data_IF_378040218571
#
_entry.id   IF_378040218571
#
_cell.length_a   1.000
_cell.length_b   1.000
_cell.length_c   1.000
_cell.angle_alpha   90.00
_cell.angle_beta   90.00
_cell.angle_gamma   90.00
#
_symmetry.space_group_name_H-M   'P 1'
#
loop_
_entity.id
_entity.type
_entity.pdbx_description
1 polymer ?
#
# COMPACT_ATOMS: atom_id res chain seq x y z
N UNK A 1 -15.54 2.26 14.79
CA UNK A 1 -15.02 1.07 14.05
C UNK A 1 -15.80 0.09 13.66
N UNK A 2 -15.57 -0.71 14.91
CA UNK A 2 -16.25 -2.09 14.56
C UNK A 2 -17.71 -2.22 14.61
N UNK A 3 -18.41 -1.46 15.20
CA UNK A 3 -19.94 -0.95 15.18
C UNK A 3 -20.53 -0.63 14.09
N UNK A 4 -19.71 0.67 14.03
CA UNK A 4 -19.91 1.70 12.34
C UNK A 4 -19.47 1.25 11.36
N UNK A 5 -18.55 0.05 10.97
CA UNK A 5 -18.39 -0.91 9.57
C UNK A 5 -19.58 -1.81 9.71
N UNK A 6 -20.34 -2.50 10.77
CA UNK A 6 -21.22 -3.69 11.02
C UNK A 6 -19.78 -4.67 10.46
N UNK A 7 -18.55 -4.72 11.08
CA UNK A 7 -18.12 -5.52 11.31
C UNK A 7 -17.84 -6.58 12.66
N UNK A 8 -17.90 -7.57 12.62
CA UNK A 8 -17.89 -8.52 13.48
C UNK A 8 -16.09 -8.03 14.58
N UNK A 9 -16.30 -8.73 15.75
CA UNK A 9 -14.68 -8.98 16.20
C UNK A 9 -13.67 -9.63 15.76
N UNK A 10 -14.20 -11.16 14.70
CA UNK A 10 -13.60 -11.83 13.81
C UNK A 10 -12.69 -11.38 13.00
N UNK A 11 -13.60 -10.02 12.37
CA UNK A 11 -12.85 -9.74 11.30
C UNK A 11 -11.88 -8.50 11.55
N UNK A 12 -11.42 -8.42 12.94
CA UNK A 12 -10.33 -8.17 13.20
C UNK A 12 -8.74 -8.64 14.23
N UNK A 13 -7.96 -8.70 14.48
CA UNK A 13 -7.21 -8.37 15.15
C UNK A 13 -6.20 -7.46 15.92
N UNK A 14 -5.14 -7.42 16.54
CA UNK A 14 -4.02 -7.02 16.89
C UNK A 14 -2.68 -7.72 15.91
N UNK A 15 -2.04 -6.79 16.34
CA UNK A 15 0.00 -6.74 15.79
C UNK A 15 0.65 -6.15 16.95
N UNK A 16 1.80 -5.85 16.35
CA UNK A 16 3.08 -5.13 16.62
C UNK A 16 3.17 -5.30 17.94
N UNK A 17 3.58 -4.08 18.72
CA UNK A 17 3.88 -4.23 19.86
C UNK A 17 2.74 -4.48 21.15
N UNK A 18 1.54 -4.47 20.78
CA UNK A 18 0.45 -4.60 21.57
C UNK A 18 0.77 -6.71 21.57
N UNK A 19 0.49 -7.18 20.01
CA UNK A 19 0.55 -8.81 19.94
C UNK A 19 1.88 -9.54 20.75
N UNK A 20 3.01 -8.82 20.43
CA UNK A 20 4.26 -8.81 21.70
C UNK A 20 4.09 -8.96 22.96
N UNK A 21 3.33 -8.08 23.65
CA UNK A 21 3.60 -7.80 24.97
C UNK A 21 4.47 -6.53 24.94
N UNK A 22 5.75 -5.71 24.01
CA UNK A 22 6.31 -5.13 24.21
C UNK A 22 5.54 -3.67 24.01
N UNK A 23 4.49 -3.02 24.02
CA UNK A 23 3.70 -2.03 23.96
C UNK A 23 4.42 -1.25 25.16
N UNK A 24 4.14 0.03 24.95
CA UNK A 24 4.59 1.24 25.98
C UNK A 24 3.41 2.07 26.43
N UNK A 25 3.22 2.42 27.34
CA UNK A 25 1.50 3.33 27.22
C UNK A 25 1.77 4.27 26.70
N UNK A 26 2.92 5.11 26.61
CA UNK A 26 3.26 6.43 26.46
C UNK A 26 4.06 6.94 24.93
N UNK A 27 4.52 5.56 24.44
CA UNK A 27 5.14 5.36 23.41
C UNK A 27 4.55 4.67 22.26
N UNK A 28 3.72 3.84 22.33
CA UNK A 28 3.19 2.85 21.59
C UNK A 28 2.01 3.28 20.55
N UNK A 29 1.76 2.81 19.22
CA UNK A 29 1.21 2.64 18.35
C UNK A 29 0.14 1.92 18.39
N UNK A 30 -0.92 1.18 17.95
CA UNK A 30 -2.29 0.30 17.52
C UNK A 30 -1.76 0.14 16.71
N UNK A 31 -1.53 -1.09 16.03
CA UNK A 31 -1.93 -1.66 14.35
C UNK A 31 -3.09 -2.63 15.19
N UNK A 32 -3.87 -2.62 14.13
CA UNK A 32 -5.61 -3.43 14.15
C UNK A 32 -5.16 -3.75 12.57
N UNK A 33 -5.33 -5.42 13.21
CA UNK A 33 -5.27 -6.31 11.88
C UNK A 33 -7.02 -5.77 11.46
N UNK A 34 -7.32 -5.88 10.20
CA UNK A 34 -8.44 -6.34 9.10
C UNK A 34 -8.26 -7.31 8.47
N UNK A 35 -9.17 -8.09 8.39
CA UNK A 35 -9.10 -9.35 7.91
C UNK A 35 -10.01 -9.26 6.49
N UNK A 36 -9.99 -9.89 5.34
CA UNK A 36 -10.67 -9.43 4.46
C UNK A 36 -10.63 -8.12 3.50
N UNK A 37 -10.45 -8.46 1.96
CA UNK A 37 -10.81 -7.21 1.27
C UNK A 37 -12.36 -6.60 1.72
N UNK A 38 -13.23 -7.57 1.66
CA UNK A 38 -14.51 -6.55 1.94
C UNK A 38 -15.10 -5.97 3.20
N UNK A 39 -14.50 -6.25 4.48
CA UNK A 39 -14.07 -5.40 5.45
C UNK A 39 -13.32 -4.63 5.51
N UNK A 40 -11.93 -4.29 4.99
CA UNK A 40 -11.34 -3.36 4.48
C UNK A 40 -12.04 -2.69 3.74
N UNK A 41 -12.68 -2.43 3.14
CA UNK A 41 -13.51 -1.90 2.33
C UNK A 41 -14.44 -0.82 3.10
N UNK A 42 -15.08 -1.56 3.59
CA UNK A 42 -15.75 -0.85 4.76
C UNK A 42 -15.61 0.08 5.79
N UNK A 43 -13.87 -0.93 6.08
CA UNK A 43 -13.44 0.62 7.14
C UNK A 43 -13.21 1.63 6.70
N UNK A 44 -12.31 1.50 5.13
CA UNK A 44 -11.78 2.99 4.16
C UNK A 44 -13.03 3.65 4.48
N UNK A 45 -13.99 3.51 4.29
CA UNK A 45 -15.67 3.94 3.67
C UNK A 45 -15.61 4.85 5.08
N UNK A 46 -16.00 3.99 6.29
CA UNK A 46 -16.10 4.42 7.63
C UNK A 46 -15.17 5.36 8.16
N UNK A 47 -13.76 4.93 7.92
CA UNK A 47 -12.49 6.22 8.21
C UNK A 47 -12.72 7.29 7.45
N UNK A 48 -12.84 7.05 6.43
CA UNK A 48 -13.28 8.96 5.44
C UNK A 48 -14.42 9.82 6.06
N UNK A 49 -15.81 9.17 6.27
CA UNK A 49 -16.36 9.65 7.61
C UNK A 49 -15.86 10.42 8.73
N UNK A 50 -15.56 9.19 9.11
CA UNK A 50 -14.79 9.57 10.33
C UNK A 50 -13.82 10.62 10.75
N UNK A 51 -12.96 10.76 9.90
CA UNK A 51 -11.60 11.85 9.47
C UNK A 51 -12.36 12.99 8.86
N UNK A 52 -13.40 13.39 8.16
CA UNK A 52 -14.06 14.09 8.03
C UNK A 52 -15.00 14.97 9.42
N UNK A 53 -15.11 14.19 10.11
CA UNK A 53 -16.55 14.63 11.51
C UNK A 53 -15.30 14.95 12.30
N UNK A 54 -15.82 16.44 12.41
CA UNK A 54 -14.80 17.25 13.25
C UNK A 54 -15.17 17.17 14.88
N UNK A 55 -15.70 16.45 14.97
CA UNK A 55 -16.18 15.58 16.71
C UNK A 55 -15.36 14.45 16.64
N UNK A 56 -15.04 14.06 15.60
CA UNK A 56 -14.40 12.33 15.66
C UNK A 56 -13.39 12.37 16.52
N UNK A 57 -13.17 11.27 17.27
CA UNK A 57 -11.78 10.72 18.01
C UNK A 57 -10.55 10.63 16.82
N UNK A 58 -11.29 10.58 15.87
CA UNK A 58 -10.08 9.64 14.94
C UNK A 58 -10.06 10.72 13.71
N UNK A 59 -8.58 11.11 13.40
CA UNK A 59 -8.30 12.24 12.30
C UNK A 59 -7.37 11.35 11.35
N UNK A 60 -7.33 11.65 10.18
CA UNK A 60 -6.31 11.02 9.20
C UNK A 60 -4.98 11.63 9.72
N UNK A 61 -3.91 10.40 9.43
CA UNK A 61 -2.43 10.94 10.05
C UNK A 61 -1.77 11.83 9.04
N UNK A 62 -1.64 11.80 8.07
CA UNK A 62 -1.63 12.58 6.62
C UNK A 62 -2.33 13.73 5.65
N UNK A 63 -2.88 14.51 7.08
CA UNK A 63 -3.55 15.09 6.87
C UNK A 63 -2.78 16.50 6.22
N UNK A 64 -1.81 16.83 6.74
CA UNK A 64 -0.79 17.97 6.54
C UNK A 64 0.61 17.46 6.65
N UNK A 65 1.71 18.23 6.20
CA UNK A 65 3.63 17.46 6.11
C UNK A 65 3.76 16.68 7.24
N UNK A 66 3.26 17.01 8.78
CA UNK A 66 4.28 16.96 9.82
C UNK A 66 4.71 14.88 9.90
N UNK A 67 3.91 13.82 9.37
CA UNK A 67 4.69 12.91 9.36
C UNK A 67 5.83 12.94 8.65
N UNK A 68 5.85 13.84 8.00
CA UNK A 68 7.56 13.70 7.22
C UNK A 68 8.28 15.16 7.58
N UNK A 69 7.46 15.84 8.22
CA UNK A 69 8.80 16.73 8.36
C UNK A 69 10.05 16.51 9.43
N UNK A 70 10.36 17.43 9.15
CA UNK A 70 12.18 17.32 9.90
C UNK A 70 12.94 15.79 9.85
N UNK A 71 12.31 14.96 9.03
CA UNK A 71 13.10 13.59 8.55
C UNK A 71 13.54 13.91 7.28
N UNK A 72 14.57 12.77 7.23
CA UNK A 72 15.70 12.76 5.88
C UNK A 72 14.95 11.89 4.52
N UNK A 73 14.76 12.67 3.85
CA UNK A 73 13.85 12.45 2.98
C UNK A 73 15.17 11.82 1.77
N UNK A 74 15.32 10.67 1.36
CA UNK A 74 16.27 9.48 0.60
C UNK A 74 15.23 9.55 -0.70
N UNK A 75 14.15 9.16 -0.71
CA UNK A 75 13.36 8.94 -2.21
C UNK A 75 13.64 10.36 -3.05
N UNK A 76 14.14 9.68 -4.56
CA UNK A 76 14.24 10.97 -5.66
C UNK A 76 13.33 11.14 -6.49
N UNK A 77 12.11 10.07 -6.31
CA UNK A 77 11.57 10.12 -7.55
C UNK A 77 9.98 10.49 -7.26
N UNK A 78 10.04 10.82 -5.59
CA UNK A 78 8.58 10.71 -5.20
C UNK A 78 9.00 12.11 -3.84
N UNK A 79 8.16 13.19 -3.72
CA UNK A 79 8.43 14.22 -3.45
C UNK A 79 7.99 13.93 -2.17
N UNK A 80 7.65 14.93 -1.22
CA UNK A 80 7.43 14.63 0.41
C UNK A 80 6.10 14.92 0.81
N UNK A 81 5.44 15.92 -0.48
CA UNK A 81 4.16 16.56 -0.93
C UNK A 81 3.34 15.16 -1.29
N UNK A 82 3.97 14.51 -2.82
CA UNK A 82 3.06 13.76 -3.27
C UNK A 82 3.20 12.62 -2.14
N UNK A 83 4.41 12.13 -1.58
CA UNK A 83 4.22 10.69 -0.83
C UNK A 83 3.07 11.40 0.48
N UNK A 84 2.78 11.94 0.73
CA UNK A 84 2.17 12.43 2.09
C UNK A 84 0.54 12.16 1.50
N UNK A 85 0.14 12.70 0.08
CA UNK A 85 -1.15 13.06 -0.64
C UNK A 85 -2.07 11.87 -1.30
N UNK A 86 -0.22 10.18 -1.38
CA UNK A 86 -0.45 9.24 -1.45
C UNK A 86 -0.86 8.11 -0.46
N UNK A 87 -0.36 8.67 0.97
CA UNK A 87 -0.47 7.99 2.10
C UNK A 87 -1.88 8.76 2.75
N UNK A 88 -2.37 9.38 2.52
CA UNK A 88 -3.61 10.18 2.89
C UNK A 88 -5.51 9.27 1.92
N UNK A 89 -4.78 9.27 1.00
CA UNK A 89 -5.90 8.40 0.13
C UNK A 89 -5.97 6.90 0.57
N UNK A 90 -5.16 6.39 1.41
CA UNK A 90 -5.50 4.66 1.52
C UNK A 90 -6.45 4.91 2.69
N UNK A 91 -6.43 5.92 3.58
CA UNK A 91 -7.69 5.74 4.53
C UNK A 91 -7.24 4.37 5.79
N UNK A 92 -6.23 4.00 5.88
CA UNK A 92 -5.54 3.22 6.90
C UNK A 92 -4.95 3.75 7.52
N UNK A 93 -4.27 5.00 7.67
CA UNK A 93 -3.93 5.27 8.83
C UNK A 93 -4.48 6.69 9.55
N UNK A 94 -4.47 6.71 10.81
CA UNK A 94 -5.39 7.25 11.75
C UNK A 94 -4.68 7.68 13.16
N UNK A 95 -5.18 9.38 13.87
CA UNK A 95 -4.46 9.54 14.83
C UNK A 95 -5.75 9.22 15.63
N UNK A 96 -5.52 8.87 16.70
CA UNK A 96 -6.62 8.90 17.71
C UNK A 96 -6.03 9.59 18.97
N UNK A 97 -7.42 10.62 19.36
CA UNK A 97 -7.44 11.52 20.21
C UNK A 97 -8.15 11.11 21.40
N UNK A 98 -8.46 11.50 22.52
CA UNK A 98 -9.02 11.41 23.73
C UNK A 98 -8.74 13.05 24.64
N UNK A 99 -9.72 13.23 25.14
CA UNK A 99 -9.38 14.44 26.07
C UNK A 99 -8.59 13.99 27.61
N UNK A 100 -8.78 12.57 28.04
CA UNK A 100 -8.67 12.18 29.32
C UNK A 100 -7.00 11.61 28.71
N UNK A 101 -6.37 11.55 27.53
CA UNK A 101 -4.90 10.65 27.00
C UNK A 101 -4.75 12.06 26.71
N UNK A 102 -3.66 12.73 27.70
CA UNK A 102 -2.68 13.89 27.02
C UNK A 102 -1.70 13.51 26.14
N UNK A 103 -1.83 12.76 25.24
CA UNK A 103 -1.15 12.49 23.93
C UNK A 103 -1.69 11.87 22.65
N UNK A 104 -1.61 12.02 21.69
CA UNK A 104 -1.73 11.64 20.32
C UNK A 104 -1.30 9.95 20.11
N UNK A 105 -2.38 9.21 20.10
CA UNK A 105 -1.84 7.93 19.82
C UNK A 105 -2.27 7.57 17.70
N UNK A 106 -0.97 7.19 17.20
CA UNK A 106 -1.23 6.47 16.03
C UNK A 106 -2.10 5.11 16.01
N UNK A 107 -2.92 5.34 14.76
CA UNK A 107 -3.69 3.77 14.55
C UNK A 107 -3.34 3.42 13.10
N UNK A 108 -2.75 2.10 12.91
CA UNK A 108 -3.01 2.07 11.77
C UNK A 108 -3.84 0.83 11.53
N UNK A 109 -4.74 0.29 10.12
CA UNK A 109 -5.58 -0.51 10.28
C UNK A 109 -4.91 -1.51 9.07
N UNK A 110 -4.04 -2.43 9.28
CA UNK A 110 -3.29 -3.76 8.66
C UNK A 110 -3.97 -4.56 7.95
N UNK A 111 -4.10 -4.55 6.59
CA UNK A 111 -5.09 -5.62 5.99
C UNK A 111 -4.89 -7.13 5.82
N UNK A 112 -5.23 -7.80 6.06
CA UNK A 112 -4.95 -9.21 6.10
C UNK A 112 -5.72 -9.87 5.00
N UNK A 113 -5.10 -11.09 4.61
CA UNK A 113 -6.27 -12.16 3.64
C UNK A 113 -7.01 -12.48 4.26
N UNK A 114 -8.07 -13.04 4.07
CA UNK A 114 -8.73 -14.19 4.98
C UNK A 114 -8.18 -15.56 3.93
N UNK A 115 -7.85 -16.76 5.04
CA UNK A 115 -7.45 -17.99 4.37
C UNK A 115 -8.13 -18.03 2.84
N UNK A 116 -9.50 -17.82 2.81
CA UNK A 116 -10.54 -18.41 1.43
C UNK A 116 -9.81 -17.36 0.37
N UNK A 117 -9.16 -16.11 0.55
CA UNK A 117 -8.69 -15.01 -0.55
C UNK A 117 -7.49 -15.49 -0.61
N UNK A 118 -6.43 -16.33 -0.33
CA UNK A 118 -5.23 -16.56 -0.45
C UNK A 118 -4.99 -17.59 -1.61
N UNK A 119 -4.83 -17.04 -2.93
CA UNK A 119 -4.25 -18.19 -3.74
C UNK A 119 -2.71 -18.34 -4.14
N UNK A 120 -2.39 -19.51 -4.89
CA UNK A 120 -1.17 -19.75 -4.33
C UNK A 120 -0.53 -19.57 -5.93
N UNK A 121 0.16 -18.49 -6.30
CA UNK A 121 0.59 -18.73 -7.62
C UNK A 121 2.01 -19.19 -7.86
N UNK A 122 2.56 -19.75 -6.46
CA UNK A 122 4.23 -20.40 -6.70
C UNK A 122 3.81 -21.88 -7.19
N UNK A 123 2.81 -21.87 -7.54
CA UNK A 123 3.08 -23.63 -7.41
C UNK A 123 3.01 -24.10 -9.34
N UNK A 124 2.61 -22.60 -10.02
CA UNK A 124 3.18 -22.60 -11.05
C UNK A 124 4.27 -21.86 -11.56
N UNK A 125 4.84 -21.00 -11.26
CA UNK A 125 6.25 -20.18 -11.27
C UNK A 125 7.28 -21.21 -12.24
N UNK A 126 8.12 -21.19 -12.91
CA UNK A 126 8.81 -21.66 -13.40
C UNK A 126 10.20 -21.50 -13.49
N UNK A 127 10.30 -19.56 -13.26
CA UNK A 127 11.15 -19.16 -13.52
C UNK A 127 11.09 -17.15 -13.71
N UNK A 128 11.94 -16.62 -12.92
CA UNK A 128 11.53 -14.96 -13.04
C UNK A 128 13.26 -14.79 -13.43
N UNK A 129 13.02 -13.85 -14.66
CA UNK A 129 14.32 -13.26 -15.02
C UNK A 129 14.59 -11.84 -15.26
N UNK A 130 15.59 -11.00 -14.25
CA UNK A 130 15.32 -9.40 -14.45
C UNK A 130 16.01 -9.24 -16.13
N UNK A 131 15.44 -8.22 -16.39
CA UNK A 131 15.69 -7.83 -17.69
C UNK A 131 16.22 -6.72 -17.61
N UNK A 132 16.54 -5.76 -16.72
CA UNK A 132 16.92 -4.39 -16.29
C UNK A 132 16.13 -3.47 -15.78
N UNK A 133 16.21 -2.25 -15.69
CA UNK A 133 15.64 -0.89 -15.44
C UNK A 133 14.69 -0.45 -16.26
N UNK A 134 13.39 0.27 -16.02
CA UNK A 134 12.37 0.44 -16.60
C UNK A 134 11.86 1.85 -15.91
N UNK A 135 11.44 2.35 -16.65
CA UNK A 135 10.28 3.96 -16.16
C UNK A 135 9.54 3.59 -17.38
N UNK A 136 7.94 3.99 -17.10
CA UNK A 136 6.95 3.51 -17.92
C UNK A 136 5.84 4.01 -17.13
N UNK A 137 4.79 4.76 -18.22
CA UNK A 137 3.12 4.70 -17.94
C UNK A 137 2.18 3.59 -18.19
N UNK A 138 1.59 3.57 -16.77
CA UNK A 138 0.81 2.64 -16.74
C UNK A 138 -0.80 2.63 -16.52
N UNK A 139 -1.48 2.00 -16.91
CA UNK A 139 -3.24 1.81 -16.72
C UNK A 139 -3.41 0.61 -15.84
N UNK A 140 -4.02 1.87 -14.79
CA UNK A 140 -4.17 0.51 -13.57
C UNK A 140 -5.21 -0.42 -13.62
N UNK A 141 -5.71 -1.56 -14.43
CA UNK A 141 -7.04 -2.18 -14.62
C UNK A 141 -7.24 -3.05 -13.49
N UNK A 142 -6.43 -3.69 -12.32
CA UNK A 142 -7.32 -4.01 -11.01
C UNK A 142 -5.90 -3.85 -9.72
N UNK A 143 -6.44 -3.98 -8.34
CA UNK A 143 -5.84 -2.94 -7.45
C UNK A 143 -6.91 -3.92 -6.34
N UNK A 144 -7.11 -4.76 -6.70
CA UNK A 144 -7.44 -5.41 -5.52
C UNK A 144 -6.63 -6.47 -4.52
N UNK A 145 -5.71 -6.34 -5.03
CA UNK A 145 -4.26 -7.17 -4.32
C UNK A 145 -2.78 -5.62 -3.72
N UNK A 146 -3.43 -4.58 -4.26
CA UNK A 146 -2.99 -3.33 -3.76
C UNK A 146 -2.84 -3.05 -2.56
N UNK A 147 -4.06 -3.68 -1.22
CA UNK A 147 -3.46 -3.40 -0.09
C UNK A 147 -2.65 -4.29 0.87
N UNK A 148 -2.15 -5.44 0.07
CA UNK A 148 -1.45 -6.55 0.97
C UNK A 148 -0.01 -6.66 0.40
N UNK A 149 1.19 -7.72 1.22
CA UNK A 149 2.11 -7.89 0.83
C UNK A 149 2.58 -8.76 0.18
N UNK A 150 3.13 -8.86 -0.83
CA UNK A 150 3.31 -7.61 -1.72
C UNK A 150 2.05 -6.85 -2.29
N UNK A 151 2.13 -5.53 -2.43
CA UNK A 151 0.81 -5.11 -3.39
C UNK A 151 1.66 -5.59 -4.66
N UNK A 152 0.18 -5.68 -5.17
CA UNK A 152 -0.25 -5.96 -7.17
C UNK A 152 -1.04 -5.31 -7.39
N UNK A 153 -0.73 -4.68 -8.81
CA UNK A 153 -1.25 -3.77 -9.45
C UNK A 153 -1.89 -4.78 -10.84
N UNK A 154 -2.58 -5.01 -11.49
CA UNK A 154 -2.69 -5.27 -12.68
C UNK A 154 -2.63 -4.27 -13.24
N UNK A 155 -2.08 -4.11 -14.63
CA UNK A 155 -1.41 -3.66 -15.35
C UNK A 155 -2.00 -3.09 -16.59
N UNK A 156 -1.62 -2.19 -18.03
CA UNK A 156 -1.46 -2.14 -19.01
C UNK A 156 -0.40 -0.81 -19.52
N UNK A 157 0.75 -0.95 -20.35
CA UNK A 157 1.88 -0.29 -20.47
C UNK A 157 0.98 0.81 -21.29
N UNK A 158 1.14 2.19 -21.20
CA UNK A 158 0.43 2.89 -22.02
C UNK A 158 1.84 3.28 -23.03
N UNK A 159 3.20 3.61 -22.05
CA UNK A 159 4.17 3.87 -22.73
C UNK A 159 5.47 3.84 -22.16
N UNK A 160 6.62 3.09 -22.25
CA UNK A 160 8.06 2.60 -22.22
C UNK A 160 8.68 4.29 -22.20
N UNK A 161 8.68 4.93 -21.08
CA UNK A 161 10.04 6.04 -21.29
C UNK A 161 11.24 5.53 -21.55
N UNK A 162 11.66 4.78 -20.21
CA UNK A 162 13.67 4.61 -20.16
C UNK A 162 13.18 3.16 -20.26
N UNK A 163 14.08 2.46 -20.85
CA UNK A 163 14.62 0.52 -20.89
C UNK A 163 14.28 0.16 -21.86
N UNK A 164 14.18 -1.19 -21.56
CA UNK A 164 13.88 -2.23 -22.66
C UNK A 164 12.24 -2.06 -23.43
N UNK A 165 12.30 -1.74 -24.47
CA UNK A 165 10.75 -2.02 -25.45
C UNK A 165 10.33 -3.01 -25.22
N UNK A 166 9.06 -3.20 -24.74
CA UNK A 166 8.41 -4.12 -24.43
C UNK A 166 6.51 -3.79 -24.33
N UNK A 167 5.73 -4.57 -24.77
CA UNK A 167 4.82 -4.59 -25.00
C UNK A 167 3.64 -5.23 -23.95
N UNK A 168 4.13 -6.45 -23.46
CA UNK A 168 3.56 -7.27 -22.16
C UNK A 168 3.80 -7.21 -20.85
N UNK A 169 4.09 -5.89 -20.44
CA UNK A 169 3.89 -6.00 -18.77
C UNK A 169 2.61 -5.75 -18.39
N UNK A 170 2.20 -6.86 -17.70
CA UNK A 170 0.97 -7.50 -17.34
C UNK A 170 0.61 -6.68 -15.67
N UNK A 171 1.70 -6.69 -14.93
CA UNK A 171 1.52 -6.61 -13.49
C UNK A 171 2.50 -5.63 -12.84
N UNK A 172 2.29 -4.61 -12.07
CA UNK A 172 3.46 -4.20 -11.09
C UNK A 172 3.33 -5.04 -9.71
N UNK A 173 4.52 -4.95 -9.55
CA UNK A 173 4.57 -5.97 -8.39
C UNK A 173 5.56 -5.38 -7.24
N UNK A 174 4.73 -4.38 -5.97
CA UNK A 174 5.96 -3.63 -4.94
C UNK A 174 6.10 -4.55 -3.66
N UNK A 175 7.07 -4.45 -3.12
CA UNK A 175 7.71 -5.29 -1.69
C UNK A 175 7.86 -4.22 -0.54
N UNK A 176 7.83 -3.17 -0.83
CA UNK A 176 8.04 -1.59 -0.51
C UNK A 176 6.72 -1.01 0.09
N UNK A 177 6.44 -1.12 1.34
CA UNK A 177 5.69 -0.83 1.89
C UNK A 177 4.70 0.57 1.77
N UNK A 178 5.77 1.70 1.98
CA UNK A 178 4.97 2.93 1.00
C UNK A 178 4.17 2.90 -0.20
N UNK A 179 4.40 1.89 -0.80
CA UNK A 179 3.61 1.80 -2.41
C UNK A 179 2.72 0.86 -2.36
N UNK A 180 2.25 0.32 -1.32
CA UNK A 180 0.58 -0.62 -1.07
C UNK A 180 -0.13 0.71 -1.26
N UNK A 181 -1.58 0.32 -1.91
CA UNK A 181 -2.57 1.19 -1.87
C UNK A 181 -2.28 2.35 -2.34
N UNK A 182 -1.37 2.29 -3.79
CA UNK A 182 -0.70 3.85 -4.07
C UNK A 182 -1.65 4.17 -5.34
N UNK A 183 -2.05 2.93 -5.78
CA UNK A 183 -3.10 3.95 -7.46
C UNK A 183 -4.33 2.73 -6.97
N UNK A 184 -5.33 3.29 -7.99
CA UNK A 184 -6.86 2.60 -7.72
C UNK A 184 -6.88 2.09 -9.64
N UNK A 185 -7.77 1.14 -9.90
CA UNK A 185 -8.29 0.95 -11.08
C UNK A 185 -8.54 1.98 -11.50
N UNK A 186 -8.47 2.09 -12.42
CA UNK A 186 -8.72 3.40 -13.96
C UNK A 186 -8.08 4.21 -13.69
N UNK A 187 -7.00 4.69 -12.80
CA UNK A 187 -5.96 5.51 -12.78
C UNK A 187 -4.36 5.53 -13.48
N UNK A 188 -4.01 6.54 -14.03
CA UNK A 188 -2.64 6.06 -14.60
C UNK A 188 -1.35 6.50 -13.79
N UNK A 189 -0.98 5.75 -13.90
CA UNK A 189 0.37 5.64 -12.90
C UNK A 189 1.81 5.79 -13.75
N UNK A 190 2.81 6.68 -13.37
CA UNK A 190 4.45 6.31 -13.65
C UNK A 190 5.02 5.75 -12.19
N UNK A 191 5.75 4.45 -13.15
CA UNK A 191 6.74 3.18 -12.09
C UNK A 191 7.95 3.26 -12.48
N UNK A 192 8.64 3.59 -11.59
CA UNK A 192 9.82 2.68 -11.96
C UNK A 192 10.94 1.91 -11.17
N UNK A 193 11.26 1.00 -11.63
CA UNK A 193 11.37 -0.91 -10.69
C UNK A 193 12.56 -1.46 -12.08
N UNK A 194 12.53 -2.63 -11.28
CA UNK A 194 13.20 -3.71 -11.96
C UNK A 194 11.75 -4.47 -12.84
N UNK A 195 12.83 -4.46 -14.74
CA UNK A 195 11.57 -5.36 -15.33
C UNK A 195 12.10 -6.88 -15.14
N UNK A 196 10.74 -7.50 -14.92
CA UNK A 196 11.30 -8.52 -14.92
C UNK A 196 10.24 -9.53 -15.66
N UNK A 197 11.13 -10.77 -16.19
CA UNK A 197 9.95 -11.78 -16.96
C UNK A 197 9.92 -13.01 -16.06
N UNK A 198 8.60 -13.17 -16.24
CA UNK A 198 8.04 -14.18 -15.37
C UNK A 198 7.70 -15.50 -16.37
N UNK A 199 7.69 -16.31 -15.80
CA UNK A 199 7.57 -17.65 -16.30
C UNK A 199 6.86 -18.29 -16.34
N UNK A 200 5.75 -18.86 -16.28
CA UNK A 200 4.92 -19.78 -15.96
C UNK A 200 4.31 -21.33 -16.15
N UNK A 201 4.45 -22.23 -16.41
CA UNK A 201 3.55 -23.32 -16.77
C UNK A 201 2.99 -23.02 -17.85
N UNK A 202 1.94 -21.96 -17.62
CA UNK A 202 1.12 -21.60 -18.95
C UNK A 202 1.21 -20.77 -19.62
N UNK A 203 1.95 -19.73 -19.26
CA UNK A 203 2.48 -18.14 -19.90
C UNK A 203 3.44 -17.66 -19.55
N UNK A 204 4.26 -16.85 -20.64
CA UNK A 204 5.19 -15.97 -20.21
C UNK A 204 5.01 -14.09 -19.99
N UNK A 205 5.05 -13.56 -19.21
CA UNK A 205 4.68 -11.90 -19.19
C UNK A 205 5.89 -11.29 -19.34
N UNK A 206 5.62 -9.88 -18.85
CA UNK A 206 6.66 -9.33 -18.13
C UNK A 206 5.77 -8.26 -16.42
N UNK A 207 6.48 -7.93 -15.61
CA UNK A 207 6.06 -7.65 -14.68
C UNK A 207 7.22 -6.42 -13.98
N UNK A 208 6.51 -5.17 -13.51
CA UNK A 208 7.64 -4.54 -13.00
C UNK A 208 8.05 -4.62 -10.97
N UNK A 209 9.13 -4.58 -10.48
CA UNK A 209 9.34 -5.04 -9.59
C UNK A 209 9.43 -4.11 -8.76
N UNK A 210 9.19 -3.88 -7.28
CA UNK A 210 9.97 -2.69 -6.58
C UNK A 210 9.87 -3.55 -5.33
N UNK A 211 11.19 -3.37 -4.69
CA UNK A 211 11.76 -4.16 -3.94
C UNK A 211 13.37 -3.76 -3.17
N UNK A 212 13.96 -4.51 -2.12
CA UNK A 212 15.63 -4.19 -1.35
C UNK A 212 16.38 -4.32 -2.23
N UNK A 213 16.86 -3.51 -2.39
CA UNK A 213 18.37 -3.52 -3.37
C UNK A 213 19.27 -2.27 -3.63
N UNK A 214 20.07 -2.23 -4.75
CA UNK A 214 20.43 -1.12 -5.50
C UNK A 214 19.22 -0.47 -5.76
N UNK A 215 19.19 1.34 -6.03
CA UNK A 215 18.40 2.00 -6.33
C UNK A 215 17.07 1.87 -5.71
N UNK A 216 17.07 1.40 -4.28
CA UNK A 216 16.26 1.55 -3.25
C UNK A 216 15.25 2.65 -3.44
N UNK A 217 15.75 3.93 -2.91
CA UNK A 217 15.34 4.82 -3.55
C UNK A 217 14.70 6.08 -4.66
N UNK A 218 15.41 4.90 -5.67
CA UNK A 218 15.03 5.42 -7.17
C UNK A 218 13.48 5.15 -7.78
N UNK A 219 13.06 4.02 -6.69
CA UNK A 219 11.77 2.89 -6.95
C UNK A 219 10.72 3.91 -6.71
N UNK A 220 9.49 4.11 -7.41
CA UNK A 220 8.29 4.83 -7.51
C UNK A 220 7.23 4.17 -7.90
N UNK A 221 5.95 4.43 -7.05
CA UNK A 221 4.90 4.11 -7.80
C UNK A 221 4.13 5.45 -7.45
N UNK A 222 3.77 6.46 -8.14
CA UNK A 222 2.40 7.49 -8.27
C UNK A 222 1.99 8.06 -9.62
N UNK A 223 1.12 8.54 -9.22
CA UNK A 223 0.19 9.18 -9.92
C UNK A 223 1.08 9.79 -11.39
N UNK A 224 0.21 9.37 -12.36
CA UNK A 224 0.84 10.12 -13.84
C UNK A 224 -0.10 11.76 -13.44
N UNK A 225 0.69 12.94 -13.86
CA UNK A 225 0.16 14.47 -13.75
C UNK A 225 -0.34 14.04 -15.39
#
# INVERSE_FOLDING_TARGET
VMEGSGSSIGDFGVFGSLLHGLYHPKLSDLDMIVYGGETLKRIRELLQELYMDGESKLSNEFEDIKPVEGKRWLFKNISPKEFVWHQRRKMIYGIFHDRKIKRKIKVEFEPVKKYNEIKNEYSELKRITREGWIKALLMVEGDSEAPYMPSVYHVEALEVMEGPKVDDITRLVSYIEEFRMQAWRGEVIYAEGNLERVETSRRSYRQITLTYGPRYYEQVIKLAD
#
